data_IF_623182533820
#
_entry.id   IF_623182533820
#
_cell.length_a   1.000
_cell.length_b   1.000
_cell.length_c   1.000
_cell.angle_alpha   90.00
_cell.angle_beta   90.00
_cell.angle_gamma   90.00
#
_symmetry.space_group_name_H-M   'P 1'
#
loop_
_entity.id
_entity.type
_entity.pdbx_description
1 polymer ?
#
# COMPACT_ATOMS: atom_id res chain seq x y z
N UNK A 1 -1.45 30.20 4.04
CA UNK A 1 -0.85 30.42 2.36
C UNK A 1 -2.06 30.03 1.95
N UNK A 2 -2.33 31.24 1.05
CA UNK A 2 -3.50 30.76 0.06
C UNK A 2 -2.65 29.53 -1.28
N UNK A 3 -3.24 28.52 -1.12
CA UNK A 3 -3.35 27.67 -2.28
C UNK A 3 -3.70 28.70 -3.64
N UNK A 4 -3.05 28.44 -4.71
CA UNK A 4 -3.10 29.38 -6.06
C UNK A 4 -4.21 28.85 -6.32
N UNK A 5 -5.39 29.75 -7.22
CA UNK A 5 -6.40 28.89 -7.56
C UNK A 5 -6.83 27.98 -8.46
N UNK A 6 -5.65 27.52 -9.17
CA UNK A 6 -5.94 26.01 -10.13
C UNK A 6 -5.28 24.78 -9.28
N UNK A 7 -4.72 25.38 -8.18
CA UNK A 7 -4.39 23.90 -7.03
C UNK A 7 -5.91 23.98 -6.33
N UNK A 8 -6.24 25.08 -5.74
CA UNK A 8 -7.51 25.20 -5.20
C UNK A 8 -8.67 24.18 -5.87
N UNK A 9 -8.94 24.33 -7.22
CA UNK A 9 -9.73 23.84 -7.91
C UNK A 9 -9.42 22.31 -8.58
N UNK A 10 -8.16 21.94 -8.19
CA UNK A 10 -7.59 20.29 -8.82
C UNK A 10 -8.05 19.59 -7.24
N UNK A 11 -7.53 20.46 -6.33
CA UNK A 11 -7.96 19.45 -5.20
C UNK A 11 -9.23 19.26 -4.62
N UNK A 12 -10.18 20.77 -4.76
CA UNK A 12 -11.22 20.11 -4.78
C UNK A 12 -11.94 19.44 -5.41
N UNK A 13 -11.83 19.59 -6.91
CA UNK A 13 -12.01 18.29 -7.91
C UNK A 13 -11.99 16.76 -7.43
N UNK A 14 -10.57 16.66 -6.83
CA UNK A 14 -10.23 15.46 -6.26
C UNK A 14 -10.83 14.77 -5.68
N UNK A 15 -11.05 15.85 -4.53
CA UNK A 15 -12.39 15.58 -3.35
C UNK A 15 -13.69 15.20 -3.48
N UNK A 16 -14.12 16.18 -4.50
CA UNK A 16 -15.08 16.02 -5.44
C UNK A 16 -15.88 14.17 -5.93
N UNK A 17 -14.81 13.69 -6.03
CA UNK A 17 -14.68 12.69 -6.94
C UNK A 17 -14.34 11.30 -5.98
N UNK A 18 -13.49 11.63 -5.05
CA UNK A 18 -13.30 11.02 -3.89
C UNK A 18 -14.73 10.62 -3.10
N UNK A 19 -15.75 11.61 -3.10
CA UNK A 19 -16.62 11.52 -2.05
C UNK A 19 -17.78 10.91 -3.14
N UNK A 20 -17.77 11.37 -4.20
CA UNK A 20 -19.24 10.86 -5.40
C UNK A 20 -18.48 9.93 -5.58
N UNK A 21 -17.41 9.45 -5.46
CA UNK A 21 -16.79 8.05 -6.53
C UNK A 21 -15.74 7.49 -5.91
N UNK A 22 -15.81 6.81 -4.66
CA UNK A 22 -14.77 6.83 -3.31
C UNK A 22 -13.71 5.73 -3.93
N UNK A 23 -14.39 4.38 -4.28
CA UNK A 23 -13.54 3.12 -4.81
C UNK A 23 -12.74 3.67 -5.99
N UNK A 24 -13.76 4.24 -7.12
CA UNK A 24 -12.38 4.37 -8.87
C UNK A 24 -11.39 5.32 -8.37
N UNK A 25 -11.43 6.44 -7.45
CA UNK A 25 -10.35 7.38 -7.43
C UNK A 25 -9.64 6.99 -6.27
N UNK A 26 -9.92 5.86 -5.79
CA UNK A 26 -8.97 5.28 -4.66
C UNK A 26 -7.91 4.20 -5.31
N UNK A 27 -8.47 3.38 -6.42
CA UNK A 27 -8.11 3.08 -7.16
C UNK A 27 -6.99 3.59 -8.50
N UNK A 28 -7.60 4.38 -8.64
CA UNK A 28 -6.80 5.56 -9.61
C UNK A 28 -5.45 5.63 -8.83
N UNK A 29 -5.55 6.42 -7.74
CA UNK A 29 -4.33 7.40 -7.33
C UNK A 29 -3.76 5.62 -6.16
N UNK A 30 -4.00 5.07 -6.14
CA UNK A 30 -3.55 3.19 -5.49
C UNK A 30 -2.55 3.15 -6.69
N UNK A 31 -3.44 2.71 -7.75
CA UNK A 31 -2.09 2.52 -8.91
C UNK A 31 -1.08 3.53 -9.14
N UNK A 32 -1.16 4.96 -9.18
CA UNK A 32 -0.38 6.44 -9.27
C UNK A 32 0.85 6.00 -8.32
N UNK A 33 0.69 5.70 -7.17
CA UNK A 33 0.81 5.39 -5.79
C UNK A 33 2.50 4.05 -5.81
N UNK A 34 1.98 3.21 -6.14
CA UNK A 34 2.17 1.90 -6.46
C UNK A 34 3.19 1.93 -7.47
N UNK A 35 3.06 2.52 -9.03
CA UNK A 35 3.79 2.54 -9.87
C UNK A 35 5.25 3.70 -9.75
N UNK A 36 4.71 4.87 -8.96
CA UNK A 36 5.49 6.33 -8.63
C UNK A 36 6.66 5.20 -7.96
N UNK A 37 5.85 4.61 -6.56
CA UNK A 37 6.57 3.80 -5.78
C UNK A 37 7.44 2.98 -5.96
N UNK A 38 7.40 1.87 -7.10
CA UNK A 38 8.50 0.88 -7.80
C UNK A 38 9.46 1.66 -8.43
N UNK A 39 8.98 2.42 -9.18
CA UNK A 39 9.99 3.79 -10.18
C UNK A 39 10.91 4.28 -9.40
N UNK A 40 10.61 4.50 -8.11
CA UNK A 40 11.09 5.19 -7.36
C UNK A 40 12.50 4.18 -6.78
N UNK A 41 11.77 3.01 -5.92
CA UNK A 41 12.39 2.44 -5.50
C UNK A 41 13.96 1.11 -6.60
N UNK A 42 13.11 1.78 -8.30
CA UNK A 42 14.21 1.36 -9.11
C UNK A 42 15.12 2.45 -8.92
N UNK A 43 15.27 3.79 -9.35
CA UNK A 43 16.32 4.48 -9.18
C UNK A 43 16.81 4.53 -7.58
N UNK A 44 16.45 4.30 -6.92
CA UNK A 44 17.51 5.00 -5.27
C UNK A 44 17.99 3.30 -5.24
N UNK A 45 18.02 2.19 -6.04
CA UNK A 45 18.91 1.15 -6.04
C UNK A 45 19.69 1.07 -7.09
N UNK A 46 19.74 2.22 -8.01
CA UNK A 46 21.24 2.73 -9.12
C UNK A 46 20.59 1.84 -10.35
N UNK A 47 19.26 1.35 -10.80
CA UNK A 47 18.74 0.54 -11.71
C UNK A 47 19.17 1.65 -13.22
N UNK A 48 20.10 1.17 -14.23
CA UNK A 48 20.07 2.09 -15.22
C UNK A 48 19.18 1.59 -16.04
N UNK A 49 18.19 0.68 -16.07
CA UNK A 49 17.09 0.49 -17.05
C UNK A 49 15.79 0.19 -15.82
N UNK A 50 14.96 0.46 -16.58
CA UNK A 50 13.72 0.41 -15.63
C UNK A 50 13.19 -0.91 -15.89
N UNK A 51 12.63 -1.61 -15.02
CA UNK A 51 11.95 -3.26 -15.10
C UNK A 51 10.43 -2.50 -15.38
N UNK A 52 10.08 -2.78 -16.56
CA UNK A 52 8.72 -2.28 -17.21
C UNK A 52 7.82 -3.63 -16.32
N UNK A 53 7.89 -4.90 -16.38
CA UNK A 53 7.32 -5.84 -16.17
C UNK A 53 7.12 -5.70 -14.51
N UNK A 54 7.45 -4.88 -13.61
CA UNK A 54 7.59 -4.97 -12.22
C UNK A 54 6.95 -3.25 -12.39
N UNK A 55 7.06 -2.47 -12.86
CA UNK A 55 5.98 -1.46 -12.90
C UNK A 55 4.84 -1.52 -13.07
N UNK A 56 4.48 -2.29 -14.29
CA UNK A 56 2.91 -2.72 -14.53
C UNK A 56 2.42 -3.28 -13.17
N UNK A 57 3.03 -4.46 -12.89
CA UNK A 57 3.01 -5.31 -11.92
C UNK A 57 2.36 -4.66 -10.47
N UNK A 58 2.82 -3.29 -10.07
CA UNK A 58 2.65 -2.76 -8.78
C UNK A 58 0.90 -1.82 -9.39
N UNK A 59 1.07 -1.12 -10.25
CA UNK A 59 0.29 -0.35 -10.97
C UNK A 59 -1.00 -1.27 -11.08
N UNK A 60 -0.91 -2.17 -11.95
CA UNK A 60 -2.30 -3.12 -11.48
C UNK A 60 -2.61 -3.85 -9.94
N UNK A 61 -1.60 -4.29 -9.91
CA UNK A 61 -1.77 -3.90 -7.80
C UNK A 61 -2.72 -3.13 -7.33
N UNK A 62 -2.16 -1.77 -7.62
CA UNK A 62 -2.41 -0.83 -6.98
C UNK A 62 -3.89 -0.60 -7.28
N UNK A 63 -3.97 -0.68 -8.68
CA UNK A 63 -5.66 -0.83 -9.63
C UNK A 63 -6.58 -1.44 -8.71
N UNK A 64 -6.36 -2.87 -9.49
CA UNK A 64 -7.39 -3.80 -8.54
C UNK A 64 -7.42 -3.81 -6.76
N UNK A 65 -6.51 -3.82 -6.22
CA UNK A 65 -6.14 -4.01 -4.59
C UNK A 65 -6.04 -2.64 -3.78
N UNK A 66 -5.44 -1.93 -4.07
CA UNK A 66 -4.76 -0.60 -3.54
C UNK A 66 -6.04 0.02 -2.63
N UNK A 67 -6.84 0.33 -4.03
CA UNK A 67 -8.15 1.22 -3.31
C UNK A 67 -9.66 -0.31 -2.84
N UNK A 68 -9.60 -0.61 -3.61
CA UNK A 68 -10.74 -2.23 -3.04
C UNK A 68 -10.56 -2.79 -1.44
N UNK A 69 -9.23 -3.01 -1.46
CA UNK A 69 -9.07 -4.05 0.21
C UNK A 69 -9.79 -2.80 0.88
N UNK A 70 -8.94 -1.37 1.08
CA UNK A 70 -8.73 -1.07 2.07
C UNK A 70 -10.18 -0.41 2.31
N UNK A 71 -10.71 0.03 0.91
CA UNK A 71 -12.19 0.30 1.17
C UNK A 71 -13.61 0.23 2.18
N UNK A 72 -13.39 -1.39 1.31
CA UNK A 72 -14.25 -2.41 2.17
C UNK A 72 -13.50 -2.96 3.65
N UNK A 73 -12.75 -3.11 3.42
CA UNK A 73 -11.60 -3.23 5.38
C UNK A 73 -12.22 -2.20 5.98
N UNK A 74 -11.96 -1.05 5.80
CA UNK A 74 -12.72 0.29 6.62
C UNK A 74 -13.86 0.27 6.81
N UNK A 75 -14.65 0.01 5.66
CA UNK A 75 -16.47 -0.18 5.57
C UNK A 75 -16.90 -1.23 6.92
N UNK A 76 -16.50 -2.26 6.88
CA UNK A 76 -16.53 -3.13 7.71
C UNK A 76 -15.97 -3.54 9.06
N UNK A 77 -14.91 -2.64 9.39
CA UNK A 77 -14.27 -2.16 10.86
C UNK A 77 -15.53 -0.99 11.19
N UNK A 78 -15.66 -0.29 10.40
CA UNK A 78 -16.81 1.10 10.97
C UNK A 78 -18.31 0.51 11.24
N UNK A 79 -18.68 -0.58 10.90
CA UNK A 79 -19.79 -1.21 10.79
C UNK A 79 -19.79 -2.25 12.67
N UNK A 80 -18.52 -2.92 12.31
CA UNK A 80 -18.75 -3.59 13.52
C UNK A 80 -18.23 -2.91 14.78
N UNK A 81 -17.68 -1.22 14.95
CA UNK A 81 -17.63 -0.66 16.10
C UNK A 81 -18.35 0.20 15.93
N UNK A 82 -19.54 0.38 16.80
CA UNK A 82 -20.44 1.05 17.15
C UNK A 82 -19.42 2.55 17.57
N UNK A 83 -20.26 3.87 17.35
CA UNK A 83 -19.68 5.18 17.81
C UNK A 83 -19.76 5.30 19.14
N UNK A 84 -20.34 4.68 19.59
CA UNK A 84 -20.03 5.21 21.35
C UNK A 84 -19.05 4.20 21.94
N UNK A 85 -18.58 3.34 21.56
CA UNK A 85 -17.55 2.20 21.75
C UNK A 85 -16.52 3.21 22.51
N UNK A 86 -16.44 3.22 23.96
CA UNK A 86 -15.26 3.63 24.51
C UNK A 86 -13.78 3.04 24.00
N UNK A 87 -12.65 3.70 23.92
CA UNK A 87 -11.25 3.54 22.76
C UNK A 87 -11.69 3.24 21.40
N UNK A 88 -13.05 3.11 20.93
CA UNK A 88 -12.88 2.85 19.13
C UNK A 88 -12.33 3.28 18.58
N UNK A 89 -10.82 4.13 18.51
CA UNK A 89 -9.69 4.51 17.92
C UNK A 89 -8.47 3.47 18.09
N UNK A 90 -8.39 3.10 19.15
CA UNK A 90 -7.92 1.77 19.39
C UNK A 90 -8.26 0.52 19.07
N UNK A 91 -9.44 0.20 19.01
CA UNK A 91 -9.81 -1.08 18.54
C UNK A 91 -9.77 -0.89 16.58
N UNK A 92 -10.49 0.45 16.10
CA UNK A 92 -9.97 0.73 14.70
C UNK A 92 -8.25 0.21 14.38
N UNK A 93 -7.55 0.24 15.23
CA UNK A 93 -5.93 0.66 15.21
C UNK A 93 -5.54 -1.42 15.13
N UNK A 94 -5.99 -1.68 16.37
CA UNK A 94 -6.00 -3.26 16.54
C UNK A 94 -6.39 -3.93 15.07
N UNK A 95 -7.73 -4.09 14.61
CA UNK A 95 -8.21 -4.71 13.69
C UNK A 95 -7.17 -4.21 12.12
N UNK A 96 -6.76 -3.20 11.69
CA UNK A 96 -5.64 -2.55 11.02
C UNK A 96 -4.76 -3.48 11.23
N UNK A 97 -3.61 -3.63 12.47
CA UNK A 97 -2.39 -4.23 12.65
C UNK A 97 -2.51 -5.51 12.63
N UNK A 98 -3.93 -6.13 12.89
CA UNK A 98 -3.86 -7.73 13.34
C UNK A 98 -4.35 -8.39 12.40
N UNK A 99 -5.47 -7.37 11.41
CA UNK A 99 -6.40 -8.47 10.40
C UNK A 99 -5.67 -8.14 9.01
N UNK A 100 -5.82 -6.35 8.73
CA UNK A 100 -5.53 -5.55 7.49
C UNK A 100 -4.21 -6.04 7.14
N UNK A 101 -2.81 -5.43 7.86
CA UNK A 101 -1.69 -5.34 7.54
C UNK A 101 -1.39 -7.08 7.79
N UNK A 102 -2.00 -8.09 7.94
CA UNK A 102 -1.38 -9.05 7.53
C UNK A 102 -1.83 -9.81 6.20
N UNK A 103 -3.47 -9.54 6.46
CA UNK A 103 -4.19 -10.65 4.73
C UNK A 103 -3.44 -9.12 3.70
N UNK A 104 -3.05 -8.17 3.63
CA UNK A 104 -2.79 -7.09 2.66
C UNK A 104 -1.55 -7.20 2.47
N UNK A 105 -0.75 -7.74 2.86
CA UNK A 105 0.93 -8.02 3.30
C UNK A 105 1.16 -9.38 2.50
N UNK A 106 -0.21 -10.15 2.74
CA UNK A 106 -0.13 -11.58 1.83
C UNK A 106 -0.69 -11.73 0.86
N UNK A 107 -1.29 -10.89 0.48
CA UNK A 107 -2.12 -10.15 -0.55
C UNK A 107 -1.01 -9.69 -1.77
N UNK A 108 -0.34 -9.14 -1.02
CA UNK A 108 0.73 -7.92 -2.17
C UNK A 108 2.07 -9.09 -2.49
N UNK A 109 2.47 -9.85 -1.55
CA UNK A 109 3.53 -10.74 -1.64
C UNK A 109 3.82 -11.32 -2.87
N UNK A 110 2.08 -12.41 -2.69
CA UNK A 110 1.31 -12.88 -3.75
C UNK A 110 1.22 -13.03 -4.87
N UNK A 111 0.04 -11.68 -4.91
CA UNK A 111 -0.55 -11.54 -6.27
C UNK A 111 0.54 -10.36 -7.41
N UNK A 112 1.26 -9.84 -6.43
CA UNK A 112 2.75 -9.24 -7.36
C UNK A 112 4.10 -9.96 -7.70
N UNK A 113 3.85 -10.84 -7.08
CA UNK A 113 4.29 -12.18 -7.91
C UNK A 113 3.93 -12.93 -9.34
N UNK A 114 2.67 -12.95 -8.86
CA UNK A 114 1.71 -13.68 -9.99
C UNK A 114 1.83 -12.32 -11.31
N UNK A 115 1.65 -11.15 -10.98
CA UNK A 115 2.00 -10.04 -12.12
C UNK A 115 3.35 -9.85 -12.38
N UNK A 116 3.64 -10.18 -11.91
CA UNK A 116 5.40 -10.03 -12.72
C UNK A 116 5.78 -11.46 -13.10
N UNK A 117 4.76 -12.47 -13.71
CA UNK A 117 4.59 -13.26 -14.44
C UNK A 117 5.49 -14.76 -14.25
N UNK A 118 5.66 -14.78 -12.66
CA UNK A 118 6.47 -15.70 -11.56
C UNK A 118 4.88 -16.89 -11.83
N UNK A 119 5.31 -18.53 -11.97
CA UNK A 119 4.72 -19.84 -11.61
C UNK A 119 3.74 -19.31 -10.06
N UNK A 120 2.83 -20.47 -9.53
CA UNK A 120 2.17 -19.89 -8.62
C UNK A 120 3.10 -20.53 -7.56
N UNK A 121 3.62 -21.75 -7.60
CA UNK A 121 4.89 -22.56 -6.50
C UNK A 121 5.79 -21.33 -6.30
N UNK A 122 6.00 -20.48 -7.50
CA UNK A 122 7.41 -19.62 -6.60
C UNK A 122 6.44 -18.27 -6.27
N UNK A 123 5.23 -18.15 -6.50
CA UNK A 123 4.43 -16.94 -5.49
C UNK A 123 4.27 -17.59 -4.15
N UNK A 124 4.35 -18.42 -3.59
CA UNK A 124 4.05 -19.15 -2.46
C UNK A 124 5.24 -18.94 -2.33
N UNK A 125 6.38 -19.58 -2.24
CA UNK A 125 7.90 -19.64 -2.34
C UNK A 125 8.44 -17.93 -1.36
N UNK A 126 7.66 -17.34 -2.63
CA UNK A 126 7.99 -15.73 -1.58
C UNK A 126 7.87 -15.38 -0.87
N UNK A 127 6.19 -16.13 -0.59
CA UNK A 127 4.99 -15.58 0.50
C UNK A 127 6.04 -15.86 1.76
N UNK A 128 6.52 -17.21 1.45
CA UNK A 128 6.53 -17.70 2.59
C UNK A 128 8.22 -17.74 3.67
N UNK A 129 9.05 -16.78 2.27
CA UNK A 129 10.13 -16.28 3.24
C UNK A 129 10.41 -15.17 3.19
N UNK A 130 9.66 -14.04 3.02
CA UNK A 130 9.26 -12.95 3.02
C UNK A 130 8.45 -12.53 3.55
N UNK A 131 7.48 -13.13 4.05
CA UNK A 131 5.77 -12.64 4.91
C UNK A 131 6.39 -12.20 6.04
N UNK A 132 6.97 -13.37 6.67
CA UNK A 132 7.40 -12.63 8.55
C UNK A 132 8.21 -11.54 8.62
N UNK A 133 9.29 -11.47 7.98
CA UNK A 133 10.51 -10.17 7.54
C UNK A 133 9.67 -9.19 6.86
N UNK A 134 8.97 -9.30 6.37
CA UNK A 134 8.22 -8.03 6.18
C UNK A 134 6.67 -7.53 6.66
N UNK A 135 6.20 -8.56 7.32
CA UNK A 135 5.08 -8.19 8.52
C UNK A 135 5.70 -7.50 9.45
N UNK A 136 7.04 -8.49 9.86
CA UNK A 136 7.44 -7.93 11.23
C UNK A 136 8.33 -6.16 10.79
N UNK A 137 8.23 -5.81 9.73
CA UNK A 137 8.93 -4.40 9.48
C UNK A 137 7.97 -3.87 9.52
N UNK A 138 6.79 -3.93 8.99
CA UNK A 138 5.19 -3.24 8.72
C UNK A 138 4.88 -2.94 10.25
N UNK A 139 4.46 -4.04 11.14
CA UNK A 139 4.53 -3.16 12.48
C UNK A 139 5.67 -2.42 13.26
N UNK A 140 6.80 -2.59 12.81
CA UNK A 140 7.60 -1.84 13.43
C UNK A 140 7.65 -0.50 13.02
N UNK A 141 7.08 -0.04 11.48
CA UNK A 141 8.09 0.95 10.77
C UNK A 141 6.92 1.83 10.29
N UNK A 142 5.43 1.09 10.68
CA UNK A 142 4.17 1.96 9.85
C UNK A 142 3.14 1.87 10.78
N UNK A 143 3.19 1.26 12.04
CA UNK A 143 2.41 1.36 13.16
C UNK A 143 2.46 2.81 13.92
N UNK A 144 3.52 3.39 14.33
CA UNK A 144 3.28 4.78 14.95
C UNK A 144 2.39 5.24 13.55
N UNK A 145 2.52 5.33 12.39
CA UNK A 145 2.17 6.64 11.52
C UNK A 145 0.89 6.62 11.24
N UNK A 146 0.37 4.73 11.15
CA UNK A 146 -1.12 5.00 11.64
C UNK A 146 -1.50 5.00 12.59
N UNK A 147 -0.98 5.10 13.61
CA UNK A 147 -1.82 5.44 15.10
C UNK A 147 -1.90 6.74 15.31
N UNK A 148 -0.50 7.75 14.62
CA UNK A 148 -0.95 9.53 14.81
C UNK A 148 -1.61 9.61 13.72
N UNK A 149 -2.06 8.44 12.05
CA UNK A 149 -3.20 8.94 11.50
C UNK A 149 -4.71 8.86 12.22
N UNK A 150 -5.01 8.04 12.85
CA UNK A 150 -6.01 7.69 13.46
C UNK A 150 -6.47 8.38 14.16
N UNK A 151 -5.44 8.72 15.17
CA UNK A 151 -5.40 9.50 16.55
C UNK A 151 -5.10 11.26 16.11
N UNK A 152 -4.77 11.83 15.28
CA UNK A 152 -4.81 13.16 15.47
C UNK A 152 -5.09 13.89 13.61
N UNK A 153 -4.80 13.09 12.86
CA UNK A 153 -5.61 13.55 11.46
C UNK A 153 -7.12 13.49 11.08
N UNK A 154 -8.00 14.57 11.02
CA UNK A 154 -9.14 14.71 10.43
C UNK A 154 -10.00 14.06 9.22
N UNK A 155 -10.68 13.25 9.75
CA UNK A 155 -11.29 11.59 8.71
C UNK A 155 -10.97 12.41 6.93
N UNK A 156 -11.20 13.65 6.52
CA UNK A 156 -11.39 14.37 5.37
C UNK A 156 -10.05 13.99 4.74
N UNK A 157 -8.89 14.29 5.71
CA UNK A 157 -7.70 13.97 5.04
C UNK A 157 -6.79 12.81 5.33
N UNK A 158 -7.93 11.91 5.94
CA UNK A 158 -7.05 10.52 6.56
C UNK A 158 -6.35 9.87 4.88
N UNK A 159 -7.19 9.66 3.91
CA UNK A 159 -7.17 9.05 2.45
C UNK A 159 -5.93 9.54 2.37
N UNK A 160 -5.14 10.72 1.89
CA UNK A 160 -4.42 11.44 1.46
C UNK A 160 -2.89 10.94 2.41
N UNK A 161 -3.13 11.22 3.75
CA UNK A 161 -2.43 11.01 4.63
C UNK A 161 -1.72 9.21 4.46
N UNK A 162 -2.75 8.48 4.21
CA UNK A 162 -2.51 7.07 4.32
C UNK A 162 -2.01 6.71 2.82
N UNK A 163 -2.28 7.28 1.81
CA UNK A 163 -1.34 7.20 1.12
C UNK A 163 -0.15 7.79 0.71
N UNK A 164 0.31 8.24 1.03
CA UNK A 164 1.73 8.50 1.67
C UNK A 164 2.28 7.50 2.20
N UNK A 165 2.08 7.24 3.60
CA UNK A 165 2.27 6.06 4.22
C UNK A 165 2.39 4.76 3.56
N UNK A 166 1.41 4.72 2.65
CA UNK A 166 1.44 3.43 1.77
C UNK A 166 2.48 3.78 0.40
N UNK A 167 2.88 4.48 -0.08
CA UNK A 167 3.97 5.25 -0.95
C UNK A 167 5.24 4.57 -0.31
N UNK A 168 5.27 5.31 0.52
CA UNK A 168 6.94 5.07 1.67
C UNK A 168 7.20 3.21 1.98
N UNK A 169 6.05 2.82 2.42
CA UNK A 169 5.53 1.66 2.54
C UNK A 169 5.95 0.99 0.66
N UNK A 170 5.35 0.64 0.18
CA UNK A 170 5.36 0.32 -1.04
C UNK A 170 7.25 0.57 -1.90
N UNK A 171 7.68 1.78 -1.85
CA UNK A 171 9.20 1.84 -1.93
C UNK A 171 9.48 0.60 -1.67
N UNK A 172 9.50 0.38 0.08
CA UNK A 172 10.44 -0.39 1.00
C UNK A 172 10.14 -1.93 0.35
N UNK A 173 8.86 -2.27 0.18
CA UNK A 173 8.55 -3.64 -0.14
C UNK A 173 9.25 -3.87 -1.80
N UNK A 174 9.01 -3.19 -2.72
CA UNK A 174 9.72 -2.82 -3.63
C UNK A 174 11.48 -3.19 -3.62
N UNK A 175 11.95 -2.55 -2.79
CA UNK A 175 13.56 -2.80 -2.47
C UNK A 175 13.59 -4.32 -2.00
N UNK A 176 12.75 -4.36 -0.89
CA UNK A 176 13.40 -5.99 -0.41
C UNK A 176 12.62 -7.10 -1.12
N UNK A 177 11.84 -7.04 -2.18
CA UNK A 177 11.33 -8.10 -2.73
C UNK A 177 12.93 -8.31 -4.08
N UNK A 178 12.83 -7.14 -4.37
CA UNK A 178 14.46 -6.47 -5.56
C UNK A 178 15.72 -7.45 -5.05
N UNK A 179 15.78 -7.09 -3.58
CA UNK A 179 17.02 -7.69 -3.27
C UNK A 179 17.08 -9.32 -2.89
N UNK A 180 15.82 -9.60 -2.46
CA UNK A 180 15.64 -11.54 -2.61
C UNK A 180 15.92 -12.11 -3.81
N UNK A 181 15.38 -11.52 -4.84
CA UNK A 181 15.16 -11.85 -6.18
C UNK A 181 16.69 -11.96 -6.64
N UNK A 182 17.46 -10.75 -6.46
CA UNK A 182 18.87 -11.17 -6.78
C UNK A 182 19.78 -11.97 -6.23
N UNK A 183 19.47 -11.78 -4.98
CA UNK A 183 19.71 -12.92 -4.40
C UNK A 183 19.83 -14.73 -4.71
N UNK A 184 18.63 -14.96 -4.97
CA UNK A 184 18.45 -16.12 -5.52
C UNK A 184 18.94 -16.34 -7.11
N UNK A 185 19.07 -15.41 -8.13
CA UNK A 185 19.95 -15.81 -9.27
C UNK A 185 21.21 -15.60 -9.28
N UNK A 186 21.81 -15.03 -7.94
CA UNK A 186 23.40 -14.92 -7.67
C UNK A 186 23.63 -16.61 -7.10
N UNK A 187 22.35 -17.35 -6.31
CA UNK A 187 22.92 -18.50 -6.07
C UNK A 187 22.72 -19.77 -7.19
N UNK A 188 21.61 -19.39 -8.22
CA UNK A 188 21.36 -20.26 -9.39
C UNK A 188 22.77 -19.91 -10.08
N UNK A 189 23.10 -18.93 -10.37
CA UNK A 189 24.68 -18.86 -11.17
C UNK A 189 25.73 -19.00 -10.77
N UNK A 190 25.80 -19.73 -9.24
CA UNK A 190 27.17 -20.43 -8.80
C UNK A 190 26.92 -21.94 -9.08
#
# INVERSE_FOLDING_TARGET
>A
MSLSRPLYSLFGSYLEQLFNHPVRTKCLTACFLATSANVTSQRISGAKTLNQHSVFAYGVFGLIFGGTVPHYFYQIVERLFSHDLRFRKFFIFLSERFAFAPLYQFLSLYFLSIFEGNSHAKALQNVEKLYWPVLRANWQYISLLVYLNIAYVPPMFRSISSGIIAFIWAVYLAQKRRRHQEKLTAEKSK
#
